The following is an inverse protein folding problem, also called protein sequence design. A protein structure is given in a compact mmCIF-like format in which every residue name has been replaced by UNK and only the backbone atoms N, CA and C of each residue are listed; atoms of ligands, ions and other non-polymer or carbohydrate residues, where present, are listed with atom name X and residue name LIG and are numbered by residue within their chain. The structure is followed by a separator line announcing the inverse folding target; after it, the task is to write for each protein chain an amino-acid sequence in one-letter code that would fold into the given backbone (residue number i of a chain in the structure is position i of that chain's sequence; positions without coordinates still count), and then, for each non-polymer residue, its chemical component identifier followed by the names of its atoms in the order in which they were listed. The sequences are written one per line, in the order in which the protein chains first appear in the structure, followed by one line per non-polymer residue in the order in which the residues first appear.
data_IF_798247909109
#
_entry.id   IF_798247909109
#
_cell.length_a   1.000
_cell.length_b   1.000
_cell.length_c   1.000
_cell.angle_alpha   90.00
_cell.angle_beta   90.00
_cell.angle_gamma   90.00
#
_symmetry.space_group_name_H-M   'P 1'
#
loop_
_entity.id
_entity.type
_entity.pdbx_description
1 polymer ?
#
# COMPACT_ATOMS: atom_id res chain seq x y z
N UNK A 1 -1.93 17.08 4.67
CA UNK A 1 -1.19 15.91 4.62
C UNK A 1 0.25 16.15 4.96
N UNK A 2 0.85 16.15 5.95
CA UNK A 2 2.13 16.53 6.57
C UNK A 2 2.53 14.94 6.57
N UNK A 3 2.44 13.53 6.40
CA UNK A 3 2.67 12.54 6.43
C UNK A 3 2.16 11.85 5.94
N UNK A 4 2.94 11.40 5.17
CA UNK A 4 2.73 10.32 3.92
C UNK A 4 3.69 9.03 3.91
N UNK A 5 3.78 7.79 3.87
CA UNK A 5 4.86 7.02 3.74
C UNK A 5 5.35 6.82 2.26
N UNK A 6 6.53 6.71 2.08
CA UNK A 6 7.71 6.52 1.21
C UNK A 6 6.88 5.41 0.50
N UNK A 7 6.20 4.52 0.81
CA UNK A 7 5.99 3.36 -0.11
C UNK A 7 4.20 3.85 -1.11
N UNK A 8 3.85 5.03 -0.47
CA UNK A 8 2.66 5.57 -1.85
C UNK A 8 3.36 6.37 -2.83
N UNK A 9 5.12 6.49 -2.98
CA UNK A 9 5.59 7.89 -3.75
C UNK A 9 5.18 7.27 -5.07
N UNK A 10 5.48 5.99 -5.50
CA UNK A 10 5.17 5.76 -6.76
C UNK A 10 4.13 6.29 -7.49
N UNK A 11 2.68 5.35 -6.47
CA UNK A 11 1.41 5.58 -6.87
C UNK A 11 0.77 7.00 -7.16
N UNK A 12 1.19 7.85 -6.18
CA UNK A 12 1.07 8.95 -5.87
C UNK A 12 1.84 9.73 -7.60
N UNK A 13 3.20 9.45 -7.99
CA UNK A 13 3.96 10.04 -8.93
C UNK A 13 2.85 10.11 -10.54
N UNK A 14 2.13 8.34 -10.35
CA UNK A 14 1.38 8.67 -11.65
C UNK A 14 0.44 8.99 -11.49
N UNK A 15 -0.72 8.92 -9.92
CA UNK A 15 -1.43 10.08 -10.17
C UNK A 15 -1.32 11.03 -10.51
N UNK A 16 -0.39 11.88 -9.77
CA UNK A 16 0.09 13.25 -10.20
C UNK A 16 0.07 13.44 -11.59
N UNK A 17 1.20 12.48 -12.14
CA UNK A 17 1.37 12.76 -13.61
C UNK A 17 0.16 12.90 -14.80
N UNK A 18 -1.36 12.13 -14.06
CA UNK A 18 -2.33 11.92 -14.89
C UNK A 18 -1.87 10.45 -15.69
N UNK A 19 -0.67 9.58 -15.31
CA UNK A 19 -0.61 8.39 -15.78
C UNK A 19 -1.26 7.50 -15.12
N UNK A 20 -2.25 6.34 -15.75
CA UNK A 20 -2.62 5.49 -15.36
C UNK A 20 -2.20 4.28 -14.66
N UNK A 21 -2.09 3.99 -13.30
CA UNK A 21 -1.54 2.94 -12.69
C UNK A 21 -2.10 1.51 -12.97
N UNK A 22 -0.85 0.66 -11.95
CA UNK A 22 -2.30 -0.72 -12.19
C UNK A 22 -2.69 -0.64 -10.70
N UNK A 23 -3.58 -1.79 -10.55
CA UNK A 23 -4.74 -1.90 -9.67
C UNK A 23 -4.06 -1.85 -8.01
N UNK A 24 -2.63 -1.90 -8.45
CA UNK A 24 -2.11 -2.38 -6.73
C UNK A 24 -1.61 -0.61 -6.96
N UNK A 25 -1.72 0.15 -8.09
CA UNK A 25 -1.49 1.62 -7.43
C UNK A 25 -2.48 2.40 -6.84
N UNK A 26 -3.76 1.60 -7.41
CA UNK A 26 -5.16 2.09 -7.08
C UNK A 26 -5.52 1.51 -5.58
N UNK A 27 -4.95 0.60 -5.59
CA UNK A 27 -5.30 -0.23 -3.75
C UNK A 27 -4.34 1.13 -2.98
N UNK A 28 -3.18 1.69 -3.06
CA UNK A 28 -2.16 1.84 -2.25
C UNK A 28 -2.85 3.32 -2.08
N UNK A 29 -3.04 3.69 -3.10
CA UNK A 29 -4.06 5.26 -3.07
C UNK A 29 -5.38 5.32 -2.25
N UNK A 30 -5.66 4.63 -2.23
CA UNK A 30 -7.14 3.98 -1.37
C UNK A 30 -6.44 3.73 -0.06
N UNK A 31 -5.53 3.13 0.17
CA UNK A 31 -5.06 2.68 1.93
C UNK A 31 -4.08 4.08 2.13
N UNK A 32 -3.82 5.31 1.64
CA UNK A 32 -3.10 5.74 1.83
C UNK A 32 -4.39 6.98 2.22
N UNK A 33 -5.70 6.68 2.20
CA UNK A 33 -6.92 7.67 2.72
C UNK A 33 -6.89 7.23 4.19
N UNK A 34 -6.83 5.37 4.42
CA UNK A 34 -7.30 5.23 5.58
C UNK A 34 -5.84 5.15 6.38
N UNK A 35 -4.11 4.95 6.10
CA UNK A 35 -3.48 5.01 6.31
C UNK A 35 -2.35 5.36 6.09
N UNK A 36 -2.48 6.71 6.24
CA UNK A 36 -1.35 7.35 5.38
C UNK A 36 0.11 7.08 5.66
N UNK A 37 0.20 6.56 7.31
CA UNK A 37 1.88 6.05 7.13
C UNK A 37 1.73 4.49 7.70
N UNK A 38 2.68 3.53 7.19
CA UNK A 38 2.68 2.19 7.23
C UNK A 38 4.05 2.08 7.16
N UNK A 39 4.80 1.60 8.08
CA UNK A 39 6.51 0.88 8.16
C UNK A 39 6.23 -0.09 8.49
N UNK A 40 7.91 -0.53 9.43
CA UNK A 40 7.86 -1.56 10.22
C UNK A 40 7.96 -1.11 11.79
N UNK A 41 8.00 0.10 11.82
CA UNK A 41 7.83 0.54 13.21
C UNK A 41 6.23 0.77 13.81
N UNK A 42 5.29 1.08 12.84
CA UNK A 42 3.93 1.24 13.55
C UNK A 42 2.94 1.99 12.17
N UNK A 43 1.63 2.04 12.16
CA UNK A 43 0.89 2.77 11.64
C UNK A 43 0.63 4.85 12.36
N UNK A 44 0.45 5.39 11.06
CA UNK A 44 -0.28 6.56 11.89
C UNK A 44 -2.08 6.43 10.53
N UNK A 45 -2.91 7.13 11.54
CA UNK A 45 -4.11 6.62 10.52
C UNK A 45 -4.66 8.19 10.23
N UNK A 46 -5.63 8.44 9.62
CA UNK A 46 -6.44 9.38 9.16
C UNK A 46 -6.76 10.67 10.19
N UNK A 47 -6.88 9.83 11.11
CA UNK A 47 -7.04 10.76 12.56
C UNK A 47 -5.95 11.19 13.16
N UNK A 48 -4.75 10.88 12.88
CA UNK A 48 -3.64 11.34 13.46
C UNK A 48 -2.95 10.08 14.37
N UNK A 49 -3.85 9.26 14.54
CA UNK A 49 -3.47 8.48 15.52
C UNK A 49 -2.64 7.20 15.56
N UNK A 50 -1.39 7.19 16.41
CA UNK A 50 -0.45 6.27 16.18
C UNK A 50 -0.66 5.09 16.87
N UNK A 51 -0.20 3.81 16.36
CA UNK A 51 -0.40 2.46 16.48
C UNK A 51 1.09 1.64 16.02
N UNK A 52 1.57 1.18 17.70
CA UNK A 52 2.78 0.82 17.53
C UNK A 52 2.77 -1.01 16.82
N UNK A 53 3.26 -1.43 15.87
CA UNK A 53 3.58 -2.52 15.55
C UNK A 53 3.74 -3.86 16.62
N UNK A 54 2.56 -4.27 16.80
CA UNK A 54 2.34 -5.99 17.18
C UNK A 54 1.18 -5.32 18.86
N UNK A 55 0.63 -4.46 18.84
CA UNK A 55 -0.24 -3.74 19.61
C UNK A 55 -1.64 -3.97 18.58
N UNK A 56 -2.45 -4.72 19.17
CA UNK A 56 -3.64 -4.51 18.74
C UNK A 56 -4.45 -3.45 18.51
N UNK A 57 -4.86 -3.27 16.99
CA UNK A 57 -5.67 -2.32 16.49
C UNK A 57 -6.56 -2.58 15.70
N UNK A 58 -7.20 -1.17 15.73
CA UNK A 58 -9.02 -1.25 14.63
C UNK A 58 -8.18 -1.62 13.13
N UNK A 59 -7.53 -1.10 13.00
CA UNK A 59 -6.40 -1.07 11.70
C UNK A 59 -5.83 -2.53 10.94
N UNK A 60 -5.77 -3.66 12.31
CA UNK A 60 -5.39 -4.81 11.89
C UNK A 60 -5.60 -5.94 11.08
N UNK A 61 -7.09 -5.61 10.46
CA UNK A 61 -7.25 -6.32 8.81
C UNK A 61 -6.64 -5.26 7.77
N UNK A 62 -6.76 -4.07 7.36
CA UNK A 62 -6.04 -3.15 6.82
C UNK A 62 -4.54 -3.38 6.77
N UNK A 63 -3.69 -3.86 7.72
CA UNK A 63 -2.33 -3.97 8.11
C UNK A 63 -2.38 -5.31 7.06
N UNK A 64 -2.85 -6.57 7.86
CA UNK A 64 -3.00 -7.41 7.27
C UNK A 64 -3.02 -7.90 5.46
N UNK A 65 -4.32 -7.74 5.38
CA UNK A 65 -3.96 -7.37 3.63
C UNK A 65 -3.15 -6.52 2.97
N UNK A 66 -2.88 -5.33 3.50
CA UNK A 66 -1.73 -4.76 2.49
C UNK A 66 -0.46 -5.48 2.93
N UNK A 67 0.13 -6.69 3.68
CA UNK A 67 0.90 -7.19 4.19
C UNK A 67 0.87 -8.54 3.13
N UNK A 68 -0.25 -9.31 2.71
CA UNK A 68 -0.51 -10.51 1.98
C UNK A 68 -0.26 -9.93 0.30
N UNK A 69 -0.91 -8.91 0.11
CA UNK A 69 -0.26 -7.90 -0.91
C UNK A 69 1.05 -8.03 -1.58
N UNK A 70 1.11 -7.29 -0.06
CA UNK A 70 3.00 -7.46 -0.31
C UNK A 70 3.57 -8.72 -0.44
N UNK A 71 3.50 -9.37 -0.15
CA UNK A 71 4.08 -10.77 -0.06
C UNK A 71 4.16 -11.68 -1.33
N UNK A 72 2.45 -11.33 -1.46
CA UNK A 72 2.51 -11.68 -3.23
C UNK A 72 2.92 -11.35 -4.30
N UNK A 73 3.54 -9.74 -4.02
CA UNK A 73 3.87 -9.03 -4.94
C UNK A 73 5.28 -9.43 -5.21
N UNK A 74 6.18 -9.20 -3.62
CA UNK A 74 7.24 -9.55 -3.63
C UNK A 74 8.26 -10.71 -3.93
N UNK A 75 7.62 -11.77 -3.14
CA UNK A 75 8.02 -13.05 -2.57
C UNK A 75 7.71 -14.02 -3.61
N UNK A 76 5.73 -14.23 -3.32
CA UNK A 76 5.22 -15.45 -4.07
C UNK A 76 5.32 -15.42 -5.69
N UNK A 77 6.24 -15.16 -6.12
CA UNK A 77 6.44 -14.94 -7.98
C UNK A 77 5.78 -16.68 -8.49
N UNK A 78 5.98 -17.83 -8.07
CA UNK A 78 5.17 -18.81 -8.54
C UNK A 78 3.46 -18.58 -8.28
N UNK A 79 2.54 -17.79 -7.87
CA UNK A 79 1.04 -17.21 -7.77
C UNK A 79 1.15 -15.94 -7.97
N UNK A 80 2.27 -15.19 -8.45
CA UNK A 80 2.10 -13.67 -8.46
C UNK A 80 0.50 -13.47 -9.03
N UNK A 81 -0.42 -12.48 -9.12
CA UNK A 81 -1.24 -12.39 -10.00
C UNK A 81 -0.40 -11.22 -11.01
N UNK A 82 0.58 -11.18 -11.78
CA UNK A 82 0.78 -10.01 -12.46
C UNK A 82 0.40 -9.14 -12.80
N UNK A 83 -0.98 -9.47 -13.75
CA UNK A 83 -1.53 -8.11 -14.07
C UNK A 83 -2.02 -6.91 -12.92
N UNK A 84 -1.94 -7.57 -11.75
CA UNK A 84 -2.44 -6.62 -10.62
C UNK A 84 -0.92 -5.26 -10.40
N UNK A 85 -0.14 -6.13 -10.70
CA UNK A 85 1.19 -5.22 -10.10
C UNK A 85 2.08 -4.82 -11.15
N UNK A 86 2.20 -5.12 -12.58
CA UNK A 86 2.58 -5.01 -13.69
C UNK A 86 1.87 -5.02 -15.28
N UNK A 87 1.93 -3.34 -15.72
CA UNK A 87 1.39 -3.32 -16.94
C UNK A 87 1.37 -4.58 -17.83
N UNK A 88 -0.02 -4.77 -19.02
CA UNK A 88 0.42 -5.82 -19.42
C UNK A 88 1.53 -6.01 -20.49
N UNK A 89 2.14 -5.15 -21.11
CA UNK A 89 2.97 -5.62 -22.08
C UNK A 89 4.32 -6.01 -21.42
N UNK A 90 4.50 -6.66 -20.06
CA UNK A 90 5.33 -7.03 -19.45
C UNK A 90 5.32 -8.15 -19.02
N UNK A 91 5.08 -9.48 -20.08
CA UNK A 91 5.04 -10.81 -20.02
C UNK A 91 5.01 -11.43 -21.31
#
# INVERSE_FOLDING_TARGET
MDKLSVNYLSSLLLKQAGIQGTPYNDYLMKLSETLPVINTVGIVDNEAQYFRRGDPTIHDREVLEYQQILYNNMLDTARRRNDLFYPASDF
#
